data_IF_993052828890
#
_entry.id   IF_993052828890
#
_cell.length_a   1.000
_cell.length_b   1.000
_cell.length_c   1.000
_cell.angle_alpha   90.00
_cell.angle_beta   90.00
_cell.angle_gamma   90.00
#
_symmetry.space_group_name_H-M   'P 1'
#
loop_
_entity.id
_entity.type
_entity.pdbx_description
1 polymer ?
#
# COMPACT_ATOMS: atom_id res chain seq x y z
N UNK A 1 -3.55 -16.41 10.79
CA UNK A 1 -2.92 -16.81 11.88
C UNK A 1 -1.96 -14.96 11.43
N UNK A 2 -1.95 -14.06 12.24
CA UNK A 2 -1.61 -13.42 11.88
C UNK A 2 -0.44 -13.40 12.40
N UNK A 3 0.56 -13.24 11.65
CA UNK A 3 1.84 -13.53 11.93
C UNK A 3 2.73 -11.97 12.36
N UNK A 4 3.82 -12.45 13.80
CA UNK A 4 4.16 -10.93 14.81
C UNK A 4 5.00 -9.93 13.81
N UNK A 5 4.70 -8.60 13.88
CA UNK A 5 5.07 -7.61 13.74
C UNK A 5 7.06 -7.85 13.99
N UNK A 6 6.98 -8.68 14.88
CA UNK A 6 8.45 -8.91 15.17
C UNK A 6 9.31 -9.57 14.24
N UNK A 7 8.91 -9.74 13.32
CA UNK A 7 9.44 -10.39 12.03
C UNK A 7 9.34 -9.25 10.79
N UNK A 8 8.72 -7.99 10.94
CA UNK A 8 8.94 -7.24 10.03
C UNK A 8 9.94 -6.05 10.21
N UNK A 9 10.99 -6.78 9.99
CA UNK A 9 12.15 -5.78 9.08
C UNK A 9 12.05 -5.30 7.90
N UNK A 10 12.24 -4.30 7.67
CA UNK A 10 12.18 -3.64 5.92
C UNK A 10 12.94 -4.82 5.31
N UNK A 11 14.22 -5.34 5.68
CA UNK A 11 14.54 -6.32 5.09
C UNK A 11 13.95 -7.14 4.88
N UNK A 12 13.27 -7.82 5.99
CA UNK A 12 12.39 -9.28 6.14
C UNK A 12 11.37 -9.15 5.28
N UNK A 13 10.63 -8.48 5.28
CA UNK A 13 9.33 -7.64 4.09
C UNK A 13 9.73 -7.72 2.87
N UNK A 14 11.26 -6.93 2.24
CA UNK A 14 11.77 -6.79 0.91
C UNK A 14 11.63 -8.37 0.82
N UNK A 15 12.19 -9.08 1.53
CA UNK A 15 12.03 -10.48 0.97
C UNK A 15 11.16 -11.51 0.87
N UNK A 16 9.99 -11.43 1.73
CA UNK A 16 8.83 -11.93 1.90
C UNK A 16 8.34 -11.16 0.32
N UNK A 17 8.33 -10.42 -0.58
CA UNK A 17 7.49 -10.07 -1.31
C UNK A 17 7.99 -10.15 -2.65
N UNK A 18 9.84 -9.96 -2.88
CA UNK A 18 10.61 -10.62 -3.69
C UNK A 18 10.35 -11.50 -4.51
N UNK A 19 10.13 -13.27 -3.59
CA UNK A 19 9.76 -13.64 -3.95
C UNK A 19 8.75 -14.76 -4.86
N UNK A 20 9.21 -14.90 -6.14
CA UNK A 20 8.59 -14.86 -7.33
C UNK A 20 7.07 -15.95 -7.49
N UNK A 21 6.73 -16.05 -6.08
CA UNK A 21 5.47 -16.47 -5.88
C UNK A 21 4.65 -15.72 -6.56
N UNK A 22 3.56 -16.16 -7.52
CA UNK A 22 2.55 -15.48 -8.14
C UNK A 22 1.04 -15.53 -7.34
N UNK A 23 1.23 -15.14 -5.67
CA UNK A 23 0.30 -15.50 -4.91
C UNK A 23 -1.04 -14.73 -5.20
N UNK A 24 -1.97 -15.07 -4.81
CA UNK A 24 -3.41 -14.20 -4.90
C UNK A 24 -3.44 -12.52 -4.52
N UNK A 25 -2.11 -12.41 -3.68
CA UNK A 25 -1.98 -11.40 -2.90
C UNK A 25 -1.24 -9.94 -3.52
N UNK A 26 -0.56 -10.24 -4.82
CA UNK A 26 0.13 -9.10 -5.33
C UNK A 26 -0.68 -9.04 -7.29
N UNK A 27 -1.90 -9.20 -7.30
CA UNK A 27 -2.60 -9.35 -8.48
C UNK A 27 -1.90 -7.28 -8.96
N UNK A 28 -2.02 -7.76 -10.70
CA UNK A 28 -1.65 -6.65 -11.83
C UNK A 28 -2.88 -5.94 -12.01
N UNK A 29 -2.25 -4.89 -12.10
CA UNK A 29 -3.32 -3.16 -12.31
C UNK A 29 -2.90 -2.21 -13.12
N UNK A 30 -3.91 -1.56 -13.40
CA UNK A 30 -3.60 -0.19 -14.20
C UNK A 30 -3.35 0.64 -13.09
N UNK A 31 -1.83 1.36 -13.45
CA UNK A 31 -1.91 2.60 -12.29
C UNK A 31 -1.60 3.74 -13.17
N UNK A 32 -2.11 5.31 -12.70
CA UNK A 32 -1.70 6.34 -13.46
C UNK A 32 -0.54 6.95 -12.61
N UNK A 33 0.46 6.98 -12.96
CA UNK A 33 1.72 7.32 -12.39
C UNK A 33 2.00 8.47 -12.88
N UNK A 34 1.79 9.89 -12.15
CA UNK A 34 2.67 11.11 -12.28
C UNK A 34 4.20 11.45 -11.63
N UNK A 35 5.04 11.21 -12.74
CA UNK A 35 6.36 10.91 -13.02
C UNK A 35 6.87 12.97 -11.85
N UNK A 36 8.02 13.00 -11.62
CA UNK A 36 8.80 13.81 -11.11
C UNK A 36 8.93 15.15 -11.64
N UNK A 37 9.35 14.99 -13.49
CA UNK A 37 9.26 15.53 -14.59
C UNK A 37 7.93 16.31 -14.98
N UNK A 38 6.59 16.00 -14.31
CA UNK A 38 5.60 16.04 -14.40
C UNK A 38 4.24 15.00 -15.22
N UNK A 39 5.27 14.83 -15.87
CA UNK A 39 4.70 13.90 -17.16
C UNK A 39 4.03 12.58 -16.68
N UNK A 40 2.84 12.28 -17.18
CA UNK A 40 1.63 10.95 -16.60
C UNK A 40 1.75 9.83 -17.85
N UNK A 41 2.67 8.58 -16.84
CA UNK A 41 2.52 7.13 -17.50
C UNK A 41 1.20 6.66 -17.08
N UNK A 42 0.46 5.49 -18.05
CA UNK A 42 -0.77 5.00 -17.61
C UNK A 42 0.64 3.41 -17.49
N UNK A 43 0.73 2.28 -16.47
CA UNK A 43 1.39 1.34 -16.47
C UNK A 43 0.97 0.43 -15.99
N UNK A 44 0.06 -0.81 -16.58
CA UNK A 44 -0.20 -1.89 -16.51
C UNK A 44 1.14 -3.01 -15.79
N UNK A 45 0.86 -2.82 -14.33
CA UNK A 45 1.70 -4.05 -13.63
C UNK A 45 1.91 -4.62 -12.42
N UNK A 46 2.36 -5.32 -12.03
CA UNK A 46 2.33 -5.74 -10.09
C UNK A 46 3.12 -4.56 -9.52
N UNK A 47 3.03 -4.51 -8.26
CA UNK A 47 3.69 -3.36 -7.57
C UNK A 47 5.26 -4.69 -7.06
N UNK A 48 5.97 -4.57 -7.36
CA UNK A 48 7.12 -5.64 -7.70
C UNK A 48 8.20 -4.87 -6.13
N UNK A 49 8.68 -6.08 -5.34
CA UNK A 49 9.96 -5.74 -4.82
C UNK A 49 11.57 -5.60 -5.69
N UNK A 50 12.39 -4.62 -5.08
CA UNK A 50 13.74 -4.93 -5.09
C UNK A 50 14.31 -5.45 -3.73
N UNK A 51 14.72 -6.55 -3.68
CA UNK A 51 15.36 -6.96 -2.34
C UNK A 51 16.38 -6.20 -2.18
N UNK A 52 17.36 -5.88 -3.19
CA UNK A 52 19.14 -5.44 -3.05
C UNK A 52 18.65 -3.94 -3.09
N UNK A 53 18.19 -3.15 -3.78
CA UNK A 53 17.56 -1.73 -3.54
C UNK A 53 16.98 -1.09 -2.13
N UNK A 54 16.29 -2.29 -2.04
CA UNK A 54 15.50 -2.39 -0.53
C UNK A 54 14.25 -0.71 -0.96
N UNK A 55 13.57 -1.18 -2.11
CA UNK A 55 12.47 -0.20 -3.16
C UNK A 55 11.19 -1.09 -3.82
N UNK A 56 10.32 -0.85 -3.80
CA UNK A 56 8.92 -1.50 -4.81
C UNK A 56 9.18 -0.59 -5.88
N UNK A 57 8.54 -1.65 -7.22
CA UNK A 57 8.78 -0.83 -8.69
C UNK A 57 7.62 -1.20 -9.52
N UNK A 58 7.21 -0.85 -10.55
CA UNK A 58 6.37 -0.83 -11.23
C UNK A 58 7.59 -1.54 -12.71
N UNK A 59 6.70 -2.05 -13.37
CA UNK A 59 7.80 -2.24 -14.65
C UNK A 59 6.77 -1.79 -15.70
N UNK A 60 7.16 -1.12 -15.99
CA UNK A 60 6.40 -0.36 -17.39
C UNK A 60 6.96 -1.01 -18.68
N UNK A 61 6.30 -1.83 -19.74
CA UNK A 61 6.16 -2.60 -20.95
C UNK A 61 5.69 -1.28 -21.86
N UNK A 62 6.99 -0.75 -22.97
CA UNK A 62 6.31 -0.21 -23.68
C UNK A 62 5.86 -0.56 -25.03
N UNK A 63 4.60 -0.47 -25.56
CA UNK A 63 4.47 -1.40 -26.58
C UNK A 63 4.77 -1.22 -27.55
N UNK A 64 4.88 0.09 -27.94
CA UNK A 64 5.42 0.85 -29.13
C UNK A 64 6.90 -0.01 -29.68
N UNK A 65 7.74 -0.41 -28.80
CA UNK A 65 9.06 -1.03 -28.89
C UNK A 65 9.02 -2.45 -29.43
N UNK A 66 9.48 -2.50 -30.47
CA UNK A 66 9.72 -4.17 -30.50
C UNK A 66 10.41 -5.10 -29.08
N UNK A 67 9.47 -7.09 -29.60
CA UNK A 67 10.01 -7.44 -28.28
C UNK A 67 11.43 -7.45 -28.13
N UNK A 68 12.34 -7.45 -28.95
CA UNK A 68 13.68 -7.70 -28.79
C UNK A 68 14.61 -6.23 -28.73
N UNK A 69 13.73 -5.38 -28.49
CA UNK A 69 14.46 -3.49 -27.86
C UNK A 69 14.71 -4.29 -26.26
N UNK A 70 15.93 -3.37 -26.05
CA UNK A 70 16.05 -3.68 -24.65
C UNK A 70 15.51 -2.08 -23.98
N UNK A 71 15.10 -1.32 -24.76
CA UNK A 71 14.57 -0.01 -23.78
C UNK A 71 12.38 -0.50 -23.70
N UNK A 72 12.75 -1.95 -24.30
CA UNK A 72 10.88 -1.90 -24.19
C UNK A 72 10.72 -2.04 -22.67
N UNK A 73 10.78 -2.64 -21.84
CA UNK A 73 10.77 -3.17 -20.32
C UNK A 73 11.71 -1.56 -19.36
N UNK A 74 11.11 -1.40 -18.62
CA UNK A 74 11.90 -0.06 -18.08
C UNK A 74 10.63 0.13 -16.47
N UNK A 75 12.33 -0.05 -15.60
CA UNK A 75 11.37 0.06 -14.41
C UNK A 75 11.25 1.23 -13.41
N UNK A 76 10.02 1.40 -12.86
CA UNK A 76 9.64 2.44 -12.38
C UNK A 76 9.67 2.92 -10.72
N UNK A 77 10.71 3.44 -9.87
CA UNK A 77 10.88 3.42 -8.39
C UNK A 77 9.90 4.84 -7.93
N UNK A 78 9.92 4.46 -7.13
CA UNK A 78 8.67 5.37 -6.42
C UNK A 78 9.18 7.26 -6.12
N UNK A 79 10.86 7.11 -5.89
CA UNK A 79 11.64 8.44 -6.24
C UNK A 79 11.23 9.18 -7.64
N UNK A 80 11.25 8.26 -8.72
CA UNK A 80 11.10 8.87 -9.95
C UNK A 80 9.74 9.94 -9.99
N UNK A 81 8.74 9.17 -8.51
CA UNK A 81 7.15 9.90 -9.18
C UNK A 81 6.72 10.75 -7.98
N UNK A 82 6.07 11.68 -8.06
CA UNK A 82 5.03 12.02 -7.10
C UNK A 82 3.98 11.27 -6.73
N UNK A 83 3.05 11.31 -7.18
CA UNK A 83 1.93 9.95 -6.86
C UNK A 83 1.45 8.82 -8.06
N UNK A 84 0.94 8.23 -7.48
CA UNK A 84 0.72 6.65 -7.88
C UNK A 84 -0.98 6.68 -7.51
N UNK A 85 -1.58 6.42 -8.95
CA UNK A 85 -3.06 6.22 -8.17
C UNK A 85 -3.59 4.81 -9.07
N UNK A 86 -4.07 3.97 -8.52
CA UNK A 86 -4.73 2.78 -9.34
C UNK A 86 -6.41 2.56 -10.14
N UNK A 87 -6.26 2.65 -10.98
CA UNK A 87 -7.85 2.23 -11.54
C UNK A 87 -8.20 1.94 -11.49
N UNK A 88 -9.44 2.22 -10.79
CA UNK A 88 -10.66 0.83 -10.15
C UNK A 88 -11.79 0.19 -11.11
N UNK A 89 -11.86 1.61 -12.20
CA UNK A 89 -13.23 0.85 -13.06
C UNK A 89 -12.80 -0.16 -13.40
N UNK A 90 -14.14 -1.11 -13.22
CA UNK A 90 -14.43 -2.51 -13.78
C UNK A 90 -13.76 -2.54 -15.27
N UNK A 91 -13.22 -3.60 -15.93
CA UNK A 91 -13.12 -3.37 -17.33
C UNK A 91 -14.30 -3.59 -18.50
N UNK A 92 -15.65 -4.05 -17.49
CA UNK A 92 -16.97 -3.89 -18.15
C UNK A 92 -17.88 -2.37 -18.32
N UNK A 93 -16.89 -1.90 -17.69
CA UNK A 93 -17.70 -0.28 -17.69
C UNK A 93 -16.86 0.64 -18.71
N UNK A 94 -15.22 0.09 -18.94
CA UNK A 94 -14.51 0.66 -20.29
C UNK A 94 -15.79 0.63 -21.32
N UNK A 95 -16.31 0.02 -21.88
CA UNK A 95 -17.41 -0.17 -22.96
C UNK A 95 -18.18 1.13 -22.84
N UNK A 96 -19.04 1.42 -21.90
CA UNK A 96 -19.77 2.29 -21.96
C UNK A 96 -19.03 3.66 -21.37
N UNK A 97 -17.71 3.95 -21.89
CA UNK A 97 -16.63 5.11 -21.40
C UNK A 97 -16.87 6.62 -21.55
N UNK A 98 -18.09 6.66 -22.47
CA UNK A 98 -18.84 8.52 -22.73
C UNK A 98 -19.09 9.00 -21.26
N UNK A 99 -19.50 8.32 -20.26
CA UNK A 99 -20.10 8.94 -19.00
C UNK A 99 -19.39 8.46 -17.51
N UNK A 100 -18.55 7.96 -17.27
CA UNK A 100 -17.95 7.85 -16.05
C UNK A 100 -16.13 7.92 -15.95
N UNK A 101 -16.56 9.20 -15.09
CA UNK A 101 -14.99 9.26 -14.71
C UNK A 101 -14.53 8.31 -14.21
N UNK A 102 -13.05 8.12 -14.51
CA UNK A 102 -11.92 7.00 -13.84
C UNK A 102 -12.27 7.37 -12.33
N UNK A 103 -12.83 6.09 -11.64
CA UNK A 103 -12.74 6.08 -10.18
C UNK A 103 -10.95 5.22 -9.96
N UNK A 104 -10.21 6.34 -9.48
CA UNK A 104 -8.95 6.05 -8.99
C UNK A 104 -8.59 5.66 -7.06
N UNK A 105 -8.07 5.59 -6.80
CA UNK A 105 -7.43 4.48 -5.09
C UNK A 105 -5.78 5.35 -5.35
N UNK A 106 -5.76 6.10 -4.76
CA UNK A 106 -4.64 7.09 -4.98
C UNK A 106 -3.41 6.75 -3.33
N UNK A 107 -2.25 6.59 -3.91
CA UNK A 107 -1.13 5.91 -3.20
C UNK A 107 -0.44 7.67 -3.18
N UNK A 108 0.81 7.77 -2.28
CA UNK A 108 1.84 8.76 -1.71
C UNK A 108 3.28 7.70 -2.33
N UNK A 109 3.78 8.47 -3.13
CA UNK A 109 5.06 8.18 -3.09
C UNK A 109 5.66 8.54 -1.94
N UNK A 110 7.03 7.65 -1.64
CA UNK A 110 8.27 7.57 -0.50
C UNK A 110 9.57 7.54 -1.11
N UNK A 111 10.20 7.69 -0.60
CA UNK A 111 12.18 6.82 -0.85
C UNK A 111 11.84 5.81 -1.61
N UNK A 112 11.48 4.59 -0.61
CA UNK A 112 11.67 3.35 -0.70
C UNK A 112 10.10 2.80 -1.03
N UNK A 113 8.74 3.30 -1.03
CA UNK A 113 8.08 2.86 -1.27
C UNK A 113 6.48 3.85 -2.03
N UNK A 114 5.76 3.12 -2.39
CA UNK A 114 4.12 3.25 -2.80
C UNK A 114 3.98 3.14 -1.72
N UNK A 115 2.61 4.17 -0.95
CA UNK A 115 2.03 4.04 0.26
C UNK A 115 0.47 4.28 0.14
N UNK A 116 -0.54 2.99 -0.17
CA UNK A 116 -1.78 3.32 -0.24
C UNK A 116 -2.76 3.23 1.49
N UNK A 117 -3.59 4.23 1.51
CA UNK A 117 -4.31 4.22 2.87
C UNK A 117 -5.50 3.06 2.76
N UNK A 118 -4.29 1.91 3.40
CA UNK A 118 -5.92 0.29 3.41
C UNK A 118 -6.64 0.94 4.57
N UNK A 119 -6.58 1.50 5.89
CA UNK A 119 -7.29 1.67 7.04
C UNK A 119 -7.44 3.21 7.56
N UNK A 120 -9.03 3.89 7.13
CA UNK A 120 -9.08 5.32 7.84
C UNK A 120 -9.57 5.13 8.83
N UNK A 121 -9.15 6.19 9.70
CA UNK A 121 -9.52 6.25 11.06
C UNK A 121 -8.63 7.26 11.88
N UNK A 122 -9.09 7.21 13.10
CA UNK A 122 -7.72 8.28 13.78
C UNK A 122 -5.88 7.34 13.83
N UNK A 123 -6.29 5.94 13.91
CA UNK A 123 -4.74 5.47 13.40
C UNK A 123 -5.06 4.92 11.56
N UNK A 124 -4.33 5.75 10.71
CA UNK A 124 -4.82 5.56 9.51
C UNK A 124 -3.44 4.37 9.04
N UNK A 125 -3.70 3.02 8.40
CA UNK A 125 -3.11 2.06 8.28
C UNK A 125 -2.24 2.59 6.55
N UNK A 126 -1.21 2.47 5.81
CA UNK A 126 -0.64 2.00 4.51
C UNK A 126 -0.13 1.52 4.19
N UNK A 127 -0.29 0.40 3.22
CA UNK A 127 -0.09 -0.52 2.21
C UNK A 127 0.82 0.02 1.25
N UNK A 128 1.92 -0.89 1.02
CA UNK A 128 2.62 -0.88 -0.49
C UNK A 128 2.07 -1.36 -1.12
N UNK A 129 0.66 -2.33 -1.01
CA UNK A 129 -0.18 -2.46 -1.90
C UNK A 129 -1.33 -1.74 -2.07
N UNK A 130 -1.60 -1.68 -3.23
CA UNK A 130 -2.76 -0.93 -4.18
C UNK A 130 -4.48 -1.60 -2.95
N UNK A 131 -4.81 -2.44 -2.81
CA UNK A 131 -5.87 -3.11 -1.86
C UNK A 131 -6.71 -2.41 -1.58
N UNK A 132 -7.32 -2.28 -1.57
CA UNK A 132 -9.10 -0.83 -0.55
C UNK A 132 -9.11 -2.11 0.27
N UNK A 133 -10.02 -1.33 1.24
CA UNK A 133 -10.15 -2.45 2.45
C UNK A 133 -11.75 -2.86 1.92
N UNK A 134 -11.86 -3.95 2.50
CA UNK A 134 -13.31 -5.14 2.03
C UNK A 134 -12.59 -6.05 1.36
N UNK A 135 -11.37 -5.98 0.70
CA UNK A 135 -11.06 -6.93 -0.02
C UNK A 135 -10.16 -8.36 0.52
N UNK A 136 -9.47 -9.11 -0.49
CA UNK A 136 -8.55 -9.99 -0.04
C UNK A 136 -7.62 -9.13 0.45
N UNK A 137 -6.79 -9.22 1.66
CA UNK A 137 -5.56 -8.38 1.76
C UNK A 137 -4.89 -9.12 2.75
N UNK A 138 -3.29 -8.75 2.54
CA UNK A 138 -2.46 -9.39 3.28
C UNK A 138 -1.85 -8.58 4.65
N UNK A 139 -2.40 -8.61 5.68
CA UNK A 139 -1.79 -7.61 6.30
C UNK A 139 -0.23 -7.50 6.40
N UNK A 140 1.03 -8.45 6.16
CA UNK A 140 2.05 -8.14 5.89
C UNK A 140 2.39 -7.23 4.55
N UNK A 141 1.18 -6.43 4.32
CA UNK A 141 1.72 -5.46 3.15
C UNK A 141 1.68 -3.71 3.47
N UNK A 142 1.46 -3.94 4.99
CA UNK A 142 1.12 -2.88 6.07
C UNK A 142 2.89 -2.09 6.28
N UNK A 143 2.92 -1.19 5.81
CA UNK A 143 4.04 -0.44 6.31
C UNK A 143 4.31 0.41 6.92
N UNK A 144 3.56 1.16 7.36
CA UNK A 144 3.13 2.39 7.72
C UNK A 144 1.73 2.74 8.67
N UNK A 145 2.10 3.62 9.93
CA UNK A 145 1.08 3.95 10.67
C UNK A 145 0.98 5.17 10.85
N UNK A 146 -0.26 5.95 11.03
CA UNK A 146 -0.21 7.61 11.13
C UNK A 146 -1.69 7.48 12.32
N UNK A 147 -1.21 8.88 13.44
CA UNK A 147 -1.83 9.29 14.10
C UNK A 147 -2.42 10.23 13.82
N UNK A 148 -3.89 10.45 13.53
CA UNK A 148 -4.70 11.54 12.97
C UNK A 148 -4.17 12.29 11.68
N UNK A 149 -4.00 13.21 11.89
CA UNK A 149 -3.34 14.08 10.62
C UNK A 149 -1.80 13.79 11.09
N UNK A 150 -1.09 13.29 12.12
CA UNK A 150 0.18 13.94 12.56
C UNK A 150 1.65 12.81 11.51
N UNK A 151 2.81 13.11 12.06
CA UNK A 151 3.92 12.11 10.97
C UNK A 151 3.05 10.73 10.84
N UNK A 152 3.85 10.19 9.37
CA UNK A 152 3.51 8.89 8.82
C UNK A 152 4.98 8.09 9.53
N UNK A 153 4.50 7.00 10.29
CA UNK A 153 5.71 6.24 10.93
C UNK A 153 5.87 4.95 10.92
N UNK A 154 6.80 4.15 10.84
CA UNK A 154 7.13 2.97 10.43
C UNK A 154 5.80 1.89 11.31
N UNK A 155 5.08 0.96 11.03
CA UNK A 155 4.46 0.03 11.44
C UNK A 155 5.18 -0.64 12.49
N UNK A 156 5.27 -0.39 13.59
CA UNK A 156 5.93 -1.42 14.60
C UNK A 156 5.03 -1.76 16.10
N UNK A 157 5.13 -2.14 16.81
CA UNK A 157 5.09 -2.62 17.60
C UNK A 157 4.94 -1.44 18.88
N UNK A 158 6.27 -0.90 18.82
CA UNK A 158 6.57 -0.16 19.84
C UNK A 158 5.75 1.90 19.88
N UNK A 159 5.38 2.04 18.38
CA UNK A 159 4.81 2.76 17.48
C UNK A 159 2.93 2.58 17.77
N UNK A 160 3.07 1.49 17.19
CA UNK A 160 1.78 1.73 17.51
C UNK A 160 1.18 1.56 19.26
N UNK A 161 1.77 0.79 20.11
CA UNK A 161 1.75 1.08 21.25
C UNK A 161 1.50 2.52 22.00
N UNK A 162 2.65 3.09 21.60
CA UNK A 162 2.56 4.71 21.63
C UNK A 162 1.52 5.55 21.36
N UNK A 163 0.49 5.10 20.02
CA UNK A 163 -0.52 5.38 19.22
C UNK A 163 -1.26 5.27 20.29
N UNK A 164 -1.72 3.94 20.87
CA UNK A 164 -3.18 3.68 21.22
C UNK A 164 -3.30 4.04 22.73
N UNK A 165 -2.17 4.34 23.16
CA UNK A 165 -2.07 4.73 24.85
C UNK A 165 -2.27 3.91 25.31
N UNK A 166 -3.68 4.00 26.87
CA UNK A 166 -4.08 3.57 27.83
C UNK A 166 -5.73 3.03 27.32
N UNK A 167 -5.59 2.63 26.13
CA UNK A 167 -6.91 1.76 25.48
C UNK A 167 -6.75 0.37 25.84
N UNK A 168 -7.64 -0.20 26.66
CA UNK A 168 -7.61 -1.57 27.15
C UNK A 168 -7.95 -2.79 26.03
N UNK A 169 -8.28 -2.34 25.35
CA UNK A 169 -9.33 -3.45 24.23
C UNK A 169 -8.13 -3.51 23.30
N UNK A 170 -7.68 -2.08 22.84
CA UNK A 170 -6.29 -2.14 21.80
C UNK A 170 -5.24 -2.71 22.11
N UNK A 171 -4.48 -2.31 23.75
CA UNK A 171 -3.18 -2.69 24.49
C UNK A 171 -3.78 -4.36 24.51
N UNK A 172 -4.74 -5.08 24.67
CA UNK A 172 -5.22 -6.43 24.67
C UNK A 172 -4.79 -7.11 23.62
N UNK A 173 -5.17 -6.40 22.39
CA UNK A 173 -4.96 -7.04 20.91
C UNK A 173 -2.83 -7.02 20.56
N UNK A 174 -2.55 -5.80 20.90
CA UNK A 174 -1.11 -5.73 20.92
C UNK A 174 -0.40 -7.19 21.66
N UNK A 175 -0.91 -7.56 22.87
CA UNK A 175 -0.40 -7.98 23.57
C UNK A 175 -0.26 -9.75 22.88
N UNK A 176 -1.68 -9.78 22.31
CA UNK A 176 -1.88 -11.10 21.17
C UNK A 176 -1.52 -11.50 20.10
N UNK A 177 -0.44 -9.74 19.88
CA UNK A 177 -0.19 -9.83 18.30
C UNK A 177 -0.72 -9.55 17.33
N UNK A 178 -2.12 -9.40 17.37
CA UNK A 178 -3.12 -8.80 16.79
C UNK A 178 -3.20 -7.22 16.03
N UNK A 179 -2.15 -7.05 15.66
CA UNK A 179 -1.79 -5.45 15.45
C UNK A 179 -2.81 -4.48 14.86
N UNK A 180 -3.51 -5.20 13.67
CA UNK A 180 -4.13 -4.97 12.64
C UNK A 180 -5.79 -4.73 13.64
N UNK A 181 -6.11 -5.60 14.47
CA UNK A 181 -7.62 -5.58 15.26
C UNK A 181 -6.80 -4.65 15.87
N UNK A 182 -5.96 -4.57 16.63
CA UNK A 182 -5.70 -3.22 17.83
C UNK A 182 -5.63 -1.56 17.29
N UNK A 183 -5.66 -1.43 15.56
CA UNK A 183 -6.34 -0.78 15.26
C UNK A 183 -7.40 -0.54 15.09
N UNK A 184 -8.08 -1.35 14.55
CA UNK A 184 -9.55 -1.23 14.54
C UNK A 184 -10.03 -1.20 15.56
N UNK A 185 -9.77 -1.37 16.93
CA UNK A 185 -10.46 -1.49 18.69
C UNK A 185 -10.13 -0.22 18.21
N UNK A 186 -9.21 0.13 18.46
CA UNK A 186 -8.99 1.73 18.83
C UNK A 186 -9.98 3.03 18.03
N UNK A 187 -9.52 2.82 16.65
CA UNK A 187 -10.57 3.72 15.99
C UNK A 187 -12.22 3.74 16.24
N UNK A 188 -12.58 2.24 16.54
CA UNK A 188 -14.24 1.70 17.00
C UNK A 188 -14.39 3.02 17.95
N UNK A 189 -13.32 2.57 19.05
CA UNK A 189 -13.44 3.30 20.79
C UNK A 189 -13.51 4.78 20.43
N UNK A 190 -12.36 5.18 20.08
CA UNK A 190 -12.19 6.79 19.63
C UNK A 190 -13.13 7.15 19.24
N UNK A 191 -13.91 7.12 18.25
CA UNK A 191 -15.24 7.53 17.39
C UNK A 191 -16.13 7.26 18.58
N UNK A 192 -16.12 6.34 19.69
CA UNK A 192 -17.53 6.82 20.61
C UNK A 192 -17.04 7.99 21.56
N UNK A 193 -16.12 8.25 22.31
CA UNK A 193 -15.81 9.31 22.84
C UNK A 193 -16.05 10.51 22.48
N UNK A 194 -15.80 10.62 21.17
CA UNK A 194 -16.24 11.89 20.37
C UNK A 194 -17.76 12.28 20.24
N UNK A 195 -18.55 11.44 20.67
CA UNK A 195 -20.16 11.59 20.19
C UNK A 195 -21.05 11.50 21.69
N UNK A 196 -20.40 11.93 22.49
CA UNK A 196 -20.59 12.76 23.64
C UNK A 196 -20.74 14.29 24.21
#
# INVERSE_FOLDING_TARGET
MDLQMDQQTPLAMWDFWSDHNKSTNNPAYTFLVTMRNGSKKEVKSRIYVDAYAHKSYLLFVDQSLSKADTNREQVIYPEQTIEIARNLTPPSAEKNANTLAPNYYAGIAKDSCWMFKFISGHISAYSLLSEPEGKMFNPKSIVAIQLNNGPIVQYSEENLRAMVGDDLDAIESIQWKNYLQAIKRYNRNSGKINKK
#
